data_IF_749817226194
#
_entry.id   IF_749817226194
#
_cell.length_a   1.000
_cell.length_b   1.000
_cell.length_c   1.000
_cell.angle_alpha   90.00
_cell.angle_beta   90.00
_cell.angle_gamma   90.00
#
_symmetry.space_group_name_H-M   'P 1'
#
loop_
_entity.id
_entity.type
_entity.pdbx_description
1 polymer ?
#
# COMPACT_ATOMS: atom_id res chain seq x y z
N UNK A 1 2.99 11.78 0.85
CA UNK A 1 3.25 10.96 -0.29
C UNK A 1 2.75 10.59 -1.72
N UNK A 2 3.19 10.37 -2.95
CA UNK A 2 2.55 9.61 -3.69
C UNK A 2 2.15 8.37 -3.51
N UNK A 3 0.66 7.86 -3.94
CA UNK A 3 -0.02 6.55 -4.07
C UNK A 3 -0.60 6.88 -5.20
N UNK A 4 -0.99 5.14 -5.55
CA UNK A 4 -1.75 5.12 -6.80
C UNK A 4 -2.80 4.56 -5.73
N UNK A 5 -3.83 5.11 -6.50
CA UNK A 5 -5.67 4.54 -5.69
C UNK A 5 -6.72 3.92 -6.59
N UNK A 6 -7.52 3.04 -6.69
CA UNK A 6 -8.83 2.59 -6.97
C UNK A 6 -9.54 3.27 -6.12
N UNK A 7 -10.62 4.12 -6.48
CA UNK A 7 -11.55 4.63 -6.45
C UNK A 7 -12.78 4.68 -7.13
N UNK A 8 -12.89 3.34 -7.68
CA UNK A 8 -14.13 2.88 -8.57
C UNK A 8 -13.34 1.60 -8.80
N UNK A 9 -13.96 0.46 -9.04
CA UNK A 9 -13.87 -0.72 -9.54
C UNK A 9 -13.38 -0.46 -11.11
N UNK A 10 -12.55 -1.28 -11.63
CA UNK A 10 -12.27 -1.11 -13.03
C UNK A 10 -11.00 -1.82 -13.80
N UNK A 11 -10.37 -1.42 -14.52
CA UNK A 11 -9.35 -1.91 -15.27
C UNK A 11 -8.14 -1.31 -14.61
N UNK A 12 -6.89 -1.50 -14.95
CA UNK A 12 -5.62 -0.34 -14.28
C UNK A 12 -5.71 1.42 -14.83
N UNK A 13 -6.23 1.56 -16.24
CA UNK A 13 -6.44 2.92 -16.42
C UNK A 13 -7.20 4.04 -15.59
N UNK A 14 -8.52 3.01 -14.91
CA UNK A 14 -8.85 3.67 -13.82
C UNK A 14 -8.26 3.97 -12.69
N UNK A 15 -7.23 3.46 -12.77
CA UNK A 15 -6.24 4.02 -11.53
C UNK A 15 -5.77 5.46 -11.31
N UNK A 16 -5.85 5.96 -10.19
CA UNK A 16 -5.18 7.53 -10.18
C UNK A 16 -3.86 7.50 -9.33
N UNK A 17 -3.12 8.78 -9.71
CA UNK A 17 -1.99 8.84 -8.61
C UNK A 17 -2.00 9.88 -8.15
N UNK A 18 -1.86 9.97 -6.37
CA UNK A 18 -2.46 10.93 -5.75
C UNK A 18 -1.64 11.14 -4.82
N UNK A 19 -1.05 12.45 -4.25
CA UNK A 19 -0.53 13.00 -3.13
C UNK A 19 -1.60 12.61 -2.12
N UNK A 20 -1.37 11.63 -1.17
CA UNK A 20 -1.59 11.66 0.63
C UNK A 20 -0.72 12.04 1.32
N UNK A 21 -1.47 11.72 2.72
CA UNK A 21 -0.54 12.24 4.17
C UNK A 21 0.31 11.41 3.81
N UNK A 22 1.46 11.39 4.87
CA UNK A 22 2.72 10.26 4.90
C UNK A 22 2.17 9.67 6.24
N UNK A 23 1.92 7.85 6.21
CA UNK A 23 1.70 7.59 6.99
C UNK A 23 2.06 7.55 8.32
N UNK A 24 1.64 7.21 9.53
CA UNK A 24 2.20 7.17 10.74
C UNK A 24 2.49 5.88 11.51
N UNK A 25 3.32 5.16 11.70
CA UNK A 25 2.98 3.68 12.50
C UNK A 25 2.34 3.47 13.87
N UNK A 26 1.43 3.20 13.77
CA UNK A 26 0.66 2.18 15.12
C UNK A 26 1.38 1.37 15.68
N UNK A 27 1.06 0.92 16.99
CA UNK A 27 1.58 -0.17 18.03
C UNK A 27 2.21 -1.92 17.17
N UNK A 28 3.41 -1.35 17.20
CA UNK A 28 3.94 -2.58 16.44
C UNK A 28 4.10 -2.32 15.02
N UNK A 29 3.75 -1.57 14.69
CA UNK A 29 3.83 -1.14 12.86
C UNK A 29 5.43 -0.59 12.60
N UNK A 30 5.56 -0.84 11.40
CA UNK A 30 6.19 0.01 10.67
C UNK A 30 6.44 0.73 9.54
N UNK A 31 6.62 2.37 9.12
CA UNK A 31 6.61 2.62 7.53
C UNK A 31 7.89 2.26 7.00
N UNK A 32 7.29 1.97 5.57
CA UNK A 32 8.29 1.80 4.54
C UNK A 32 8.50 2.93 3.77
N UNK A 33 9.58 3.52 3.51
CA UNK A 33 10.11 4.06 2.16
C UNK A 33 10.12 3.11 0.62
N UNK A 34 8.95 2.78 0.30
CA UNK A 34 8.94 2.30 -0.40
C UNK A 34 9.95 2.10 -2.01
N UNK A 35 10.72 1.21 -2.47
CA UNK A 35 11.53 1.14 -3.43
C UNK A 35 11.21 0.56 -4.58
N UNK A 36 10.30 -0.52 -4.34
CA UNK A 36 10.16 -1.61 -5.19
C UNK A 36 8.48 -1.95 -4.85
N UNK A 37 7.91 -2.04 -6.00
CA UNK A 37 6.50 -2.88 -5.14
C UNK A 37 5.98 -4.07 -6.39
N UNK A 38 5.89 -5.32 -5.80
CA UNK A 38 5.82 -6.25 -7.18
C UNK A 38 4.28 -6.48 -7.77
N UNK A 39 3.68 -6.37 -8.71
CA UNK A 39 1.98 -6.77 -9.48
C UNK A 39 2.10 -7.72 -9.93
N UNK A 40 1.19 -8.54 -8.98
CA UNK A 40 0.81 -9.91 -9.18
C UNK A 40 -1.08 -9.93 -9.60
N UNK A 41 -0.91 -10.69 -10.23
CA UNK A 41 -2.34 -11.23 -10.55
C UNK A 41 -4.06 -10.83 -9.84
N UNK A 42 -3.61 -11.11 -8.69
CA UNK A 42 -4.51 -10.74 -7.74
C UNK A 42 -4.85 -9.33 -7.72
N UNK A 43 -3.80 -8.69 -7.80
CA UNK A 43 -4.07 -7.10 -7.99
C UNK A 43 -4.91 -6.37 -8.44
N UNK A 44 -4.99 -7.27 -9.60
CA UNK A 44 -5.89 -6.46 -10.78
C UNK A 44 -7.04 -7.63 -10.73
N UNK A 45 -7.10 -8.65 -10.31
CA UNK A 45 -8.85 -8.81 -9.42
C UNK A 45 -9.18 -8.02 -8.65
N UNK A 46 -8.33 -7.16 -7.58
CA UNK A 46 -8.91 -6.63 -6.76
C UNK A 46 -9.56 -5.02 -7.27
N UNK A 47 -8.82 -4.95 -8.01
CA UNK A 47 -9.05 -3.56 -8.70
C UNK A 47 -11.01 -3.69 -9.36
N UNK A 48 -10.66 -4.83 -10.15
CA UNK A 48 -11.88 -5.19 -10.60
C UNK A 48 -13.05 -5.76 -9.77
N UNK A 49 -13.05 -5.70 -8.15
CA UNK A 49 -13.49 -6.07 -7.31
C UNK A 49 -14.46 -7.85 -7.78
N UNK A 50 -13.91 -8.12 -8.12
CA UNK A 50 -13.31 -9.82 -8.56
C UNK A 50 -12.65 -10.61 -7.72
N UNK A 51 -12.22 -10.41 -6.75
CA UNK A 51 -11.52 -11.07 -5.58
C UNK A 51 -12.28 -11.42 -4.20
N UNK A 52 -11.94 -11.89 -3.19
CA UNK A 52 -12.45 -12.16 -2.45
C UNK A 52 -12.70 -11.41 -1.46
N UNK A 53 -11.29 -10.68 -1.37
CA UNK A 53 -11.08 -9.43 -0.29
C UNK A 53 -11.69 -8.09 -1.38
N UNK A 54 -12.35 -7.43 -0.67
CA UNK A 54 -12.50 -6.32 -1.51
C UNK A 54 -12.46 -4.70 -0.37
N UNK A 55 -11.25 -4.03 -0.28
CA UNK A 55 -11.35 -3.36 0.53
C UNK A 55 -12.24 -2.21 0.48
N UNK A 56 -11.99 -1.35 1.23
CA UNK A 56 -12.98 -0.38 1.22
C UNK A 56 -12.30 1.10 0.23
N UNK A 57 -13.12 1.73 -0.44
CA UNK A 57 -12.74 2.92 -1.43
C UNK A 57 -12.21 4.00 -0.69
N UNK A 58 -11.08 4.98 -0.99
CA UNK A 58 -10.30 4.63 -2.40
C UNK A 58 -9.08 3.79 -1.18
N UNK A 59 -8.46 2.71 -2.02
CA UNK A 59 -7.73 1.99 -1.41
C UNK A 59 -6.15 1.88 -2.46
N UNK A 60 -5.19 1.71 -1.98
CA UNK A 60 -4.17 1.21 -2.83
C UNK A 60 -4.15 -0.26 -3.22
N UNK A 61 -3.74 -0.36 -4.41
CA UNK A 61 -3.40 -1.77 -5.12
C UNK A 61 -2.33 -2.48 -4.30
N UNK A 62 -1.65 -3.85 -3.84
CA UNK A 62 -0.52 -4.10 -4.08
C UNK A 62 -0.46 -5.22 -2.78
N UNK A 63 0.11 -6.49 -2.93
CA UNK A 63 0.00 -7.16 -1.49
C UNK A 63 1.93 -7.12 -1.24
N UNK A 64 2.56 -6.63 -1.75
CA UNK A 64 3.77 -6.84 -1.52
C UNK A 64 5.30 -6.16 -1.81
N UNK A 65 5.81 -5.09 -0.96
CA UNK A 65 6.97 -4.44 -1.43
C UNK A 65 8.10 -4.73 -0.38
N UNK A 66 9.49 -3.81 -1.36
CA UNK A 66 10.58 -3.80 -0.68
C UNK A 66 11.07 -2.19 -0.88
N UNK A 67 11.69 -2.13 0.37
CA UNK A 67 12.58 -0.71 1.00
C UNK A 67 12.75 -0.58 2.13
N UNK A 68 12.90 0.53 2.57
CA UNK A 68 14.05 1.00 3.44
C UNK A 68 12.77 1.38 4.89
N UNK A 69 13.23 1.09 5.90
CA UNK A 69 12.69 1.48 6.96
C UNK A 69 12.25 2.87 7.58
N UNK A 70 11.42 3.17 7.48
CA UNK A 70 11.61 5.08 7.57
C UNK A 70 11.12 5.43 8.95
N UNK A 71 10.42 4.65 9.45
CA UNK A 71 9.63 4.88 10.97
C UNK A 71 9.52 3.90 11.54
N UNK A 72 9.40 3.46 12.95
CA UNK A 72 9.17 2.70 13.92
C UNK A 72 7.90 3.29 14.78
N UNK A 73 7.02 2.67 14.70
CA UNK A 73 5.97 2.69 16.17
C UNK A 73 6.30 2.51 17.41
N UNK A 74 5.51 2.47 18.55
CA UNK A 74 5.55 1.87 19.74
C UNK A 74 5.54 0.07 19.86
N UNK A 75 6.76 -0.16 20.59
CA UNK A 75 6.87 -2.18 20.88
C UNK A 75 7.55 -2.70 19.58
N UNK A 76 8.39 -1.75 18.78
CA UNK A 76 9.06 -2.55 17.70
C UNK A 76 10.39 -2.60 18.12
N UNK A 77 10.99 -4.03 19.11
CA UNK A 77 11.99 -4.06 19.15
C UNK A 77 13.47 -4.45 18.18
N UNK A 78 12.96 -5.66 17.33
CA UNK A 78 13.91 -6.45 16.63
C UNK A 78 14.25 -5.27 15.25
N UNK A 79 13.46 -4.29 14.94
CA UNK A 79 13.63 -3.70 13.52
C UNK A 79 14.34 -2.33 13.96
N UNK A 80 15.19 -1.78 13.00
CA UNK A 80 15.80 -0.35 12.78
C UNK A 80 15.67 0.58 11.43
N UNK A 81 15.36 1.45 11.88
CA UNK A 81 15.51 2.60 10.61
C UNK A 81 16.88 2.47 9.94
N UNK A 82 16.59 2.69 8.41
CA UNK A 82 17.92 2.43 7.33
C UNK A 82 17.50 1.23 7.11
#
# INVERSE_FOLDING_TARGET
>A
MKAVLCKEYGLPEKLVLEEIDSLKPGDGEIVVSVKACGVNFPDTLIIQGKYQFKPAFPFSPGGEVAGIVKELGPNVENIKVG
#
